data_IF_811428855852
#
_entry.id   IF_811428855852
#
_cell.length_a   1.000
_cell.length_b   1.000
_cell.length_c   1.000
_cell.angle_alpha   90.00
_cell.angle_beta   90.00
_cell.angle_gamma   90.00
#
_symmetry.space_group_name_H-M   'P 1'
#
loop_
_entity.id
_entity.type
_entity.pdbx_description
1 polymer ?
#
# COMPACT_ATOMS: atom_id res chain seq x y z
N UNK A 1 28.65 -11.76 16.73
CA UNK A 1 27.88 -11.13 15.32
C UNK A 1 26.73 -12.15 15.05
N UNK A 2 25.43 -11.44 16.07
CA UNK A 2 24.49 -12.14 15.60
C UNK A 2 24.11 -11.12 14.40
N UNK A 3 23.52 -12.06 13.48
CA UNK A 3 22.86 -11.70 12.27
C UNK A 3 21.30 -11.06 12.75
N UNK A 4 21.13 -9.72 12.53
CA UNK A 4 19.40 -8.93 12.69
C UNK A 4 19.28 -10.28 11.67
N UNK A 5 18.62 -10.90 11.89
CA UNK A 5 17.40 -11.13 11.11
C UNK A 5 16.40 -9.82 10.85
N UNK A 6 16.39 -10.09 9.39
CA UNK A 6 15.52 -8.56 8.78
C UNK A 6 14.18 -9.14 9.01
N UNK A 7 13.68 -8.61 10.02
CA UNK A 7 12.19 -8.82 10.45
C UNK A 7 10.80 -8.14 9.14
N UNK A 8 10.49 -9.43 9.00
CA UNK A 8 9.19 -9.62 7.79
C UNK A 8 7.95 -8.15 8.30
N UNK A 9 7.68 -7.94 7.49
CA UNK A 9 6.34 -7.24 7.26
C UNK A 9 5.21 -8.01 8.50
N UNK A 10 5.37 -9.29 8.89
CA UNK A 10 4.43 -10.12 9.23
C UNK A 10 5.15 -10.38 10.31
N UNK A 11 6.29 -10.38 11.03
CA UNK A 11 6.53 -10.41 12.17
C UNK A 11 6.10 -9.66 13.34
N UNK A 12 5.48 -9.97 14.34
CA UNK A 12 4.02 -9.47 15.36
C UNK A 12 4.98 -8.89 16.10
N UNK A 13 6.27 -8.66 16.65
CA UNK A 13 7.03 -7.72 17.04
C UNK A 13 7.34 -6.48 16.33
N UNK A 14 7.08 -6.63 14.50
CA UNK A 14 7.20 -5.60 13.96
C UNK A 14 5.90 -4.64 13.55
N UNK A 15 4.61 -5.24 14.06
CA UNK A 15 3.16 -4.28 13.11
C UNK A 15 2.48 -4.53 14.43
N UNK A 16 2.14 -3.33 14.51
CA UNK A 16 0.49 -2.67 14.74
C UNK A 16 -0.50 -3.32 13.61
N UNK A 17 -1.94 -3.90 14.23
CA UNK A 17 -2.79 -4.17 13.42
C UNK A 17 -3.53 -2.72 12.76
N UNK A 18 -3.69 -3.51 10.98
CA UNK A 18 -4.50 -1.83 10.85
C UNK A 18 -6.03 -2.50 10.50
N UNK A 19 -6.97 -1.27 11.02
CA UNK A 19 -8.71 -1.55 10.94
C UNK A 19 -9.34 -1.75 9.56
N UNK A 20 -10.14 -2.50 9.14
CA UNK A 20 -10.91 -2.30 7.53
C UNK A 20 -11.86 -1.37 7.66
N UNK A 21 -12.14 -0.33 6.59
CA UNK A 21 -13.51 -0.13 6.32
C UNK A 21 -14.59 -0.65 7.47
N UNK A 22 -14.69 -1.61 7.09
CA UNK A 22 -15.64 -2.09 8.25
C UNK A 22 -15.58 -2.30 9.67
N UNK A 23 -14.40 -2.22 10.46
CA UNK A 23 -14.31 -1.89 11.59
C UNK A 23 -13.43 -2.98 12.35
N UNK A 24 -13.05 -4.21 11.11
CA UNK A 24 -12.51 -5.60 11.70
C UNK A 24 -11.10 -5.20 11.89
N UNK A 25 -10.29 -5.50 12.73
CA UNK A 25 -9.29 -5.83 12.76
C UNK A 25 -8.38 -6.86 12.33
N UNK A 26 -7.00 -6.56 11.61
CA UNK A 26 -6.45 -7.63 10.50
C UNK A 26 -5.39 -7.80 11.22
N UNK A 27 -4.61 -9.02 11.39
CA UNK A 27 -3.21 -9.43 11.75
C UNK A 27 -2.67 -9.96 10.51
N UNK A 28 -1.43 -8.95 10.13
CA UNK A 28 -0.98 -9.21 8.51
C UNK A 28 -0.45 -10.54 8.76
N UNK A 29 -0.25 -11.58 9.35
CA UNK A 29 0.11 -12.82 9.66
C UNK A 29 -0.79 -13.74 8.84
N UNK A 30 -2.02 -13.36 8.49
CA UNK A 30 -2.93 -13.64 7.84
C UNK A 30 -2.50 -13.98 6.46
N UNK A 31 -1.56 -12.83 5.64
CA UNK A 31 -1.12 -12.52 5.16
C UNK A 31 0.13 -13.86 4.04
N UNK A 32 0.79 -14.19 5.47
CA UNK A 32 1.81 -15.07 5.25
C UNK A 32 1.62 -16.24 4.04
N UNK A 33 2.95 -16.27 3.49
CA UNK A 33 2.77 -17.73 1.90
C UNK A 33 2.33 -16.60 0.82
N UNK A 34 1.27 -15.55 0.96
CA UNK A 34 1.16 -14.45 -0.07
C UNK A 34 2.08 -13.67 -0.81
N UNK A 35 1.68 -13.62 -1.93
CA UNK A 35 2.07 -11.88 -2.34
C UNK A 35 1.29 -11.25 -2.25
N UNK A 36 2.08 -9.87 -1.78
CA UNK A 36 1.26 -8.60 -1.25
C UNK A 36 1.45 -7.49 -2.08
N UNK A 37 -0.02 -6.63 -2.22
CA UNK A 37 0.27 -5.59 -3.09
C UNK A 37 -0.27 -4.35 -2.16
N UNK A 38 0.44 -3.61 -1.90
CA UNK A 38 -0.11 -2.27 -0.97
C UNK A 38 0.10 -1.28 -1.82
N UNK A 39 -0.95 -0.54 -1.75
CA UNK A 39 -1.11 0.99 -2.02
C UNK A 39 -1.86 2.00 -1.53
N UNK A 40 -1.56 3.37 -1.98
CA UNK A 40 -2.13 4.21 -0.50
C UNK A 40 -2.97 4.82 -1.45
N UNK A 41 -4.59 4.18 -2.19
CA UNK A 41 -5.31 4.56 -2.77
C UNK A 41 -6.38 3.18 -2.83
N UNK A 42 -7.35 3.09 -2.83
CA UNK A 42 -8.21 1.84 -3.29
C UNK A 42 -9.35 2.07 -4.38
N UNK A 43 -8.54 2.33 -5.68
CA UNK A 43 -9.86 2.49 -6.79
C UNK A 43 -8.85 2.17 -8.04
N UNK A 44 -8.04 1.22 -8.45
CA UNK A 44 -7.08 1.32 -9.32
C UNK A 44 -6.67 -0.76 -9.70
N UNK A 45 -7.13 -1.32 -8.62
CA UNK A 45 -5.95 -2.65 -8.43
C UNK A 45 -7.30 -3.82 -8.50
N UNK A 46 -8.34 -3.55 -9.12
CA UNK A 46 -9.57 -4.89 -9.14
C UNK A 46 -9.19 -6.02 -10.13
N UNK A 47 -8.14 -5.60 -10.82
CA UNK A 47 -8.00 -6.62 -12.08
C UNK A 47 -6.53 -7.84 -11.92
N UNK A 48 -5.87 -7.21 -11.02
CA UNK A 48 -4.80 -7.88 -10.49
C UNK A 48 -5.36 -8.64 -9.66
N UNK A 49 -5.92 -8.22 -8.12
CA UNK A 49 -7.00 -9.07 -8.08
C UNK A 49 -7.91 -10.14 -8.20
N UNK A 50 -8.31 -9.97 -8.99
CA UNK A 50 -9.29 -10.62 -9.72
C UNK A 50 -8.53 -11.80 -10.57
N UNK A 51 -7.59 -11.68 -11.37
CA UNK A 51 -5.94 -12.48 -11.92
C UNK A 51 -5.55 -13.66 -10.94
N UNK A 52 -5.20 -13.18 -9.57
CA UNK A 52 -4.38 -14.08 -8.75
C UNK A 52 -5.73 -14.60 -7.72
N UNK A 53 -6.66 -14.39 -7.33
CA UNK A 53 -7.40 -14.19 -6.47
C UNK A 53 -6.97 -14.72 -5.18
N UNK A 54 -6.05 -15.96 -5.02
CA UNK A 54 -5.44 -16.81 -4.19
C UNK A 54 -4.23 -16.63 -3.52
N UNK A 55 -3.46 -15.88 -4.41
CA UNK A 55 -2.28 -16.17 -4.27
C UNK A 55 -1.77 -14.72 -4.40
N UNK A 56 -2.47 -13.54 -4.58
CA UNK A 56 -1.86 -12.05 -4.45
C UNK A 56 -2.90 -11.25 -3.45
N UNK A 57 -2.71 -10.94 -2.59
CA UNK A 57 -3.80 -9.97 -1.83
C UNK A 57 -3.22 -8.57 -1.80
N UNK A 58 -4.29 -7.66 -2.22
CA UNK A 58 -4.41 -6.33 -2.67
C UNK A 58 -4.85 -5.54 -1.09
N UNK A 59 -3.90 -4.83 -0.92
CA UNK A 59 -4.08 -4.15 0.18
C UNK A 59 -4.77 -2.63 -0.09
N UNK A 60 -5.43 -2.00 0.28
CA UNK A 60 -6.05 -0.13 -0.20
C UNK A 60 -5.81 0.40 1.29
N UNK A 61 -4.89 1.66 1.34
CA UNK A 61 -4.96 2.21 2.41
C UNK A 61 -5.26 3.91 2.21
N UNK A 62 -6.47 4.54 2.02
CA UNK A 62 -7.01 5.15 1.94
C UNK A 62 -6.12 6.62 2.44
N UNK A 63 -5.49 7.58 1.91
CA UNK A 63 -4.62 8.86 2.18
C UNK A 63 -5.51 10.41 1.86
N UNK A 64 -5.43 11.10 2.86
CA UNK A 64 -6.02 12.68 2.55
C UNK A 64 -5.28 13.70 2.17
N UNK A 65 -3.63 13.04 2.35
CA UNK A 65 -2.10 13.92 2.39
C UNK A 65 -1.76 14.43 0.88
N UNK A 66 -2.85 14.09 0.23
CA UNK A 66 -1.89 14.27 -1.13
C UNK A 66 -3.17 15.17 -1.63
N UNK A 67 -3.21 16.61 -1.70
CA UNK A 67 -4.27 17.56 -2.45
C UNK A 67 -5.45 17.23 -2.06
N UNK A 68 -6.01 17.24 -0.61
CA UNK A 68 -6.95 16.61 -0.39
C UNK A 68 -7.97 15.75 -1.25
N UNK A 69 -7.06 14.84 -1.86
CA UNK A 69 -8.12 13.75 -2.97
C UNK A 69 -9.19 12.86 -2.15
N UNK A 70 -8.85 12.73 -0.91
CA UNK A 70 -9.42 11.64 0.04
C UNK A 70 -10.13 12.24 1.21
N UNK A 71 -11.25 13.47 0.55
CA UNK A 71 -11.98 13.87 1.76
C UNK A 71 -13.08 13.27 2.75
N UNK A 72 -13.49 12.01 1.45
CA UNK A 72 -14.35 11.12 2.43
C UNK A 72 -14.28 10.59 3.79
N UNK A 73 -15.09 10.82 4.56
CA UNK A 73 -15.25 9.87 6.22
C UNK A 73 -15.10 8.06 5.61
N UNK A 74 -14.28 7.30 6.75
CA UNK A 74 -14.46 6.03 6.71
C UNK A 74 -16.04 5.25 6.21
N UNK A 75 -16.62 5.92 6.56
CA UNK A 75 -17.84 5.25 6.37
C UNK A 75 -18.83 5.68 4.88
N UNK A 76 -17.81 6.82 4.13
CA UNK A 76 -18.34 7.67 3.22
C UNK A 76 -17.19 7.13 1.82
N UNK A 77 -16.57 6.35 2.05
CA UNK A 77 -15.30 6.12 0.85
C UNK A 77 -15.91 5.02 0.08
N UNK A 78 -16.08 3.96 0.58
CA UNK A 78 -17.14 2.98 -0.22
C UNK A 78 -18.14 3.44 -0.97
N UNK A 79 -18.76 4.37 -0.20
CA UNK A 79 -20.22 4.65 -1.58
C UNK A 79 -19.62 5.70 -2.51
N UNK A 80 -18.84 6.73 -2.13
CA UNK A 80 -17.43 7.77 -3.16
C UNK A 80 -17.46 6.69 -4.16
N UNK A 81 -16.21 5.64 -3.67
CA UNK A 81 -16.03 4.33 -5.08
C UNK A 81 -17.21 4.03 -5.47
N UNK A 82 -18.28 3.60 -5.19
CA UNK A 82 -19.67 3.42 -6.23
C UNK A 82 -20.09 4.08 -6.82
N UNK A 83 -20.00 5.24 -6.19
CA UNK A 83 -21.36 6.38 -7.21
C UNK A 83 -20.59 7.33 -7.77
N UNK A 84 -19.31 8.00 -7.20
CA UNK A 84 -19.06 8.94 -7.75
C UNK A 84 -17.98 8.88 -8.53
N UNK A 85 -16.21 7.93 -8.15
CA UNK A 85 -15.08 7.90 -8.63
C UNK A 85 -14.84 6.65 -8.00
N UNK A 86 -14.56 5.57 -8.87
CA UNK A 86 -14.71 5.03 -10.05
C UNK A 86 -16.72 5.10 -10.74
N UNK A 87 -17.26 5.15 -9.82
CA UNK A 87 -18.43 5.24 -10.45
C UNK A 87 -19.33 4.03 -10.65
N UNK A 88 -20.26 3.61 -11.37
CA UNK A 88 -21.30 2.97 -12.21
C UNK A 88 -21.21 1.59 -11.15
N UNK A 89 -21.21 1.43 -9.74
CA UNK A 89 -21.40 0.20 -8.90
C UNK A 89 -20.34 -0.44 -8.57
N UNK A 90 -19.23 0.21 -8.90
CA UNK A 90 -17.82 -0.22 -8.69
C UNK A 90 -17.84 -0.58 -7.55
N UNK A 91 -16.81 -1.70 -7.07
CA UNK A 91 -16.51 -2.24 -5.74
C UNK A 91 -15.34 -3.15 -5.52
N UNK A 92 -14.56 -2.42 -4.73
CA UNK A 92 -13.43 -3.13 -4.37
C UNK A 92 -13.33 -4.74 -4.24
N UNK A 93 -12.64 -5.43 -5.18
CA UNK A 93 -12.30 -7.01 -5.12
C UNK A 93 -11.19 -7.28 -3.83
N UNK A 94 -11.14 -6.23 -2.95
CA UNK A 94 -9.89 -6.37 -2.13
C UNK A 94 -9.91 -5.91 -0.70
N UNK A 95 -9.26 -6.21 -0.02
CA UNK A 95 -9.40 -5.23 1.38
C UNK A 95 -9.17 -3.66 1.28
N UNK A 96 -9.97 -2.89 1.93
CA UNK A 96 -9.67 -1.53 1.97
C UNK A 96 -9.35 -1.18 3.62
N UNK A 97 -8.21 -0.40 4.03
CA UNK A 97 -8.33 -0.02 5.50
C UNK A 97 -8.89 1.11 5.69
N UNK A 98 -9.46 1.57 7.17
CA UNK A 98 -9.55 3.04 7.26
C UNK A 98 -8.27 3.99 6.92
N UNK A 99 -9.02 5.23 6.42
CA UNK A 99 -8.12 6.42 6.20
C UNK A 99 -6.61 6.63 6.88
N UNK A 100 -5.57 6.44 7.04
CA UNK A 100 -4.68 6.99 7.37
C UNK A 100 -3.37 7.82 6.70
N UNK A 101 -2.37 8.49 7.71
CA UNK A 101 -1.62 9.01 7.66
C UNK A 101 -0.34 8.42 6.86
N UNK A 102 0.14 8.54 5.57
CA UNK A 102 1.41 7.72 4.99
C UNK A 102 2.56 8.60 5.03
N UNK A 103 2.74 9.77 5.59
CA UNK A 103 3.63 10.76 6.00
C UNK A 103 3.66 11.47 7.53
N UNK A 104 5.29 11.93 7.61
CA UNK A 104 4.94 12.54 9.10
C UNK A 104 4.71 12.03 10.44
N UNK A 105 4.60 12.84 11.18
CA UNK A 105 4.64 12.12 12.86
C UNK A 105 3.82 11.09 12.67
N UNK A 106 2.53 11.09 11.94
CA UNK A 106 1.47 10.13 12.56
C UNK A 106 1.74 9.12 11.20
N UNK A 107 2.61 8.89 10.59
CA UNK A 107 2.69 7.75 9.55
C UNK A 107 2.28 6.61 10.13
N UNK A 108 1.35 5.79 9.46
CA UNK A 108 0.87 4.37 9.59
C UNK A 108 2.16 3.59 9.57
N UNK A 109 2.27 2.98 10.81
CA UNK A 109 3.72 1.90 10.78
C UNK A 109 4.13 1.40 9.64
N UNK A 110 2.99 0.34 8.90
CA UNK A 110 3.14 -0.14 8.16
C UNK A 110 3.94 0.87 6.68
N UNK A 111 3.59 2.10 6.76
CA UNK A 111 3.84 2.87 5.54
C UNK A 111 5.70 3.13 6.29
N UNK A 112 5.57 3.70 7.59
CA UNK A 112 6.65 3.64 8.32
C UNK A 112 7.68 2.64 7.81
N UNK A 113 7.32 1.52 8.11
CA UNK A 113 8.39 0.06 7.63
C UNK A 113 8.73 -0.19 6.23
N UNK A 114 7.84 0.16 5.51
CA UNK A 114 7.84 -0.09 4.15
C UNK A 114 8.89 1.08 3.51
N UNK A 115 8.53 2.54 3.64
CA UNK A 115 9.78 3.41 3.47
C UNK A 115 10.88 3.42 4.05
N UNK A 116 11.17 2.45 5.24
CA UNK A 116 12.50 2.51 5.87
C UNK A 116 12.93 1.38 4.81
N UNK A 117 12.44 0.23 4.11
CA UNK A 117 13.11 -0.58 3.65
C UNK A 117 13.04 -0.64 1.99
N UNK A 118 12.24 0.35 1.54
CA UNK A 118 12.12 0.56 0.09
C UNK A 118 12.04 2.23 -0.03
N UNK A 119 12.97 2.95 0.42
CA UNK A 119 13.53 4.51 0.75
C UNK A 119 13.24 4.84 -0.91
N UNK A 120 13.22 4.80 -1.79
CA UNK A 120 12.99 5.64 -3.18
C UNK A 120 11.99 4.72 -4.16
N UNK A 121 11.17 4.90 -5.28
CA UNK A 121 10.60 4.26 -6.08
C UNK A 121 12.00 3.73 -7.24
N UNK A 122 11.53 2.65 -7.23
CA UNK A 122 12.46 1.61 -8.53
C UNK A 122 12.62 3.04 -10.19
N UNK A 123 11.21 2.90 -10.44
CA UNK A 123 11.05 3.69 -11.55
C UNK A 123 11.45 5.32 -11.21
N UNK A 124 11.13 5.94 -10.20
CA UNK A 124 11.04 7.20 -10.05
C UNK A 124 12.08 7.85 -9.25
N UNK A 125 13.29 7.34 -8.78
CA UNK A 125 14.08 7.39 -7.23
C UNK A 125 14.34 8.93 -6.97
N UNK A 126 14.41 10.16 -7.82
CA UNK A 126 14.89 11.23 -7.24
C UNK A 126 13.19 12.82 -6.97
N UNK A 127 12.03 12.08 -7.36
CA UNK A 127 10.89 13.02 -7.64
C UNK A 127 10.19 12.79 -6.33
N UNK A 128 10.32 13.32 -5.73
CA UNK A 128 9.36 13.76 -4.04
C UNK A 128 7.85 14.87 -4.76
N UNK A 129 7.98 15.74 -4.16
CA UNK A 129 6.74 16.75 -4.54
C UNK A 129 7.36 17.95 -5.79
N UNK A 130 6.96 18.33 -6.38
CA UNK A 130 7.27 19.47 -7.38
C UNK A 130 6.91 20.61 -6.61
N UNK A 131 5.57 20.81 -6.60
CA UNK A 131 5.04 22.33 -6.00
C UNK A 131 4.92 22.11 -4.47
N UNK A 132 5.49 22.80 -3.92
CA UNK A 132 5.70 22.61 -2.32
C UNK A 132 4.99 22.96 -1.56
N UNK A 133 3.56 23.65 -1.96
CA UNK A 133 2.23 23.42 -1.71
C UNK A 133 1.77 22.48 -0.88
N UNK A 134 2.14 21.62 -1.57
CA UNK A 134 1.71 20.31 -1.42
C UNK A 134 1.87 19.40 -0.46
N UNK A 135 3.27 19.95 -0.01
CA UNK A 135 3.79 19.59 1.31
C UNK A 135 3.50 19.92 2.69
N UNK A 136 2.31 19.00 3.20
CA UNK A 136 1.36 19.62 4.18
C UNK A 136 1.52 19.16 5.35
N UNK A 137 2.30 17.87 5.41
CA UNK A 137 3.00 16.95 6.80
C UNK A 137 4.18 17.30 7.24
N UNK A 138 4.34 16.78 8.86
CA UNK A 138 5.92 17.46 9.28
C UNK A 138 6.20 16.32 10.25
N UNK A 139 7.61 15.70 10.16
CA UNK A 139 8.76 16.55 9.75
C UNK A 139 8.43 15.77 8.07
N UNK A 140 9.06 16.41 7.16
CA UNK A 140 9.56 15.46 5.56
C UNK A 140 10.64 14.70 5.78
N UNK A 141 10.66 13.72 5.03
CA UNK A 141 11.65 12.83 4.62
C UNK A 141 11.59 12.74 2.91
N UNK A 142 13.22 12.47 2.87
CA UNK A 142 13.05 12.37 1.03
C UNK A 142 12.98 10.99 0.91
N UNK A 143 12.60 9.98 2.08
CA UNK A 143 11.93 9.04 1.46
C UNK A 143 10.29 8.32 1.59
N UNK A 144 9.55 9.57 2.17
CA UNK A 144 8.20 10.13 1.71
C UNK A 144 7.49 9.37 0.52
N UNK A 145 6.19 9.51 0.83
CA UNK A 145 5.83 8.64 -0.32
C UNK A 145 4.92 10.04 -1.20
N UNK A 146 5.26 9.97 -2.22
CA UNK A 146 5.26 11.41 -3.47
C UNK A 146 3.80 12.22 -3.26
N UNK A 147 3.18 11.11 -3.37
CA UNK A 147 1.76 11.59 -4.41
C UNK A 147 0.79 9.99 -3.99
N UNK A 148 -0.71 10.18 -4.20
CA UNK A 148 -1.80 8.89 -4.75
C UNK A 148 -0.84 7.99 -5.23
N UNK A 149 -1.52 6.64 -5.44
CA UNK A 149 -1.33 5.42 -5.70
C UNK A 149 -0.06 5.46 -6.29
N UNK A 150 1.00 5.26 -4.80
CA UNK A 150 2.37 4.65 -4.86
C UNK A 150 2.20 3.03 -4.45
N UNK A 151 2.94 2.55 -5.19
CA UNK A 151 2.99 0.80 -4.69
C UNK A 151 3.90 0.44 -3.72
N UNK A 152 3.79 -0.77 -2.85
CA UNK A 152 4.47 -1.65 -2.28
C UNK A 152 4.56 -2.88 -3.16
N UNK A 153 5.10 -3.86 -3.05
CA UNK A 153 4.86 -5.20 -3.96
C UNK A 153 5.99 -6.11 -2.45
N UNK A 154 5.42 -6.96 -1.69
CA UNK A 154 5.83 -7.54 -0.87
C UNK A 154 5.83 -9.10 -0.83
N UNK A 155 6.92 -9.55 -0.52
CA UNK A 155 7.25 -10.95 -1.05
C UNK A 155 6.73 -11.89 0.08
N UNK A 156 6.22 -13.20 -0.09
CA UNK A 156 5.55 -14.05 0.50
C UNK A 156 6.16 -14.45 1.61
N UNK A 157 7.38 -14.49 2.15
CA UNK A 157 7.75 -14.41 3.50
C UNK A 157 7.99 -12.69 4.21
N UNK A 158 7.27 -11.64 3.72
CA UNK A 158 6.90 -10.59 4.46
C UNK A 158 7.91 -9.78 3.68
N UNK A 159 8.87 -10.11 3.32
CA UNK A 159 10.02 -9.07 2.30
C UNK A 159 9.83 -7.87 1.49
N UNK A 160 10.13 -7.21 2.17
CA UNK A 160 9.86 -5.51 0.72
C UNK A 160 10.18 -6.15 -0.44
N UNK A 161 9.86 -6.14 -1.81
CA UNK A 161 10.17 -6.74 -2.54
C UNK A 161 10.92 -5.12 -3.41
N UNK A 162 9.80 -4.32 -3.53
CA UNK A 162 10.36 -3.03 -5.06
C UNK A 162 8.66 -1.81 -4.60
N UNK A 163 9.28 -1.07 -4.56
CA UNK A 163 8.60 0.31 -4.67
C UNK A 163 8.09 0.92 -6.18
N UNK A 164 7.20 1.49 -6.32
CA UNK A 164 6.53 1.89 -7.94
C UNK A 164 6.42 3.28 -7.12
N UNK A 165 6.73 4.17 -8.23
CA UNK A 165 5.79 5.47 -8.42
C UNK A 165 4.46 5.94 -8.64
N UNK A 166 3.34 6.83 -8.33
CA UNK A 166 2.19 7.55 -8.81
C UNK A 166 2.38 6.81 -10.51
N UNK A 167 3.37 7.23 -11.23
CA UNK A 167 3.28 7.13 -13.23
C UNK A 167 3.44 6.03 -12.96
N UNK A 168 4.00 4.71 -12.10
CA UNK A 168 4.33 3.49 -12.55
C UNK A 168 2.23 2.91 -12.86
N UNK A 169 2.05 2.44 -14.05
CA UNK A 169 0.87 1.87 -14.22
C UNK A 169 0.71 0.43 -13.59
N UNK A 170 -0.03 0.29 -12.40
CA UNK A 170 -0.46 -0.94 -11.78
C UNK A 170 -0.19 -2.21 -12.58
N UNK A 171 -0.95 -2.52 -13.82
CA UNK A 171 -0.66 -3.15 -14.79
C UNK A 171 0.79 -4.05 -15.23
N UNK A 172 1.28 -3.03 -15.00
CA UNK A 172 2.65 -3.15 -15.08
C UNK A 172 3.72 -3.86 -14.00
N UNK A 173 3.10 -4.33 -13.08
CA UNK A 173 3.53 -4.72 -11.53
C UNK A 173 3.75 -6.25 -12.09
N UNK A 174 2.61 -6.87 -13.19
CA UNK A 174 2.06 -8.23 -13.18
C UNK A 174 3.76 -9.32 -13.37
N UNK A 175 4.85 -8.42 -14.05
CA UNK A 175 5.75 -9.76 -14.24
C UNK A 175 6.56 -9.71 -13.11
N UNK A 176 6.44 -8.90 -12.01
CA UNK A 176 7.57 -8.87 -11.07
C UNK A 176 6.34 -9.50 -9.67
N UNK A 177 4.76 -9.55 -9.92
CA UNK A 177 4.36 -10.50 -9.63
C UNK A 177 4.06 -12.38 -9.30
N UNK A 178 3.93 -11.74 -10.66
CA UNK A 178 4.29 -13.49 -11.24
C UNK A 178 5.54 -14.06 -10.86
N UNK A 179 6.96 -13.31 -10.99
CA UNK A 179 8.22 -13.69 -10.04
C UNK A 179 8.20 -13.57 -8.70
N UNK A 180 7.51 -13.18 -7.96
CA UNK A 180 7.22 -13.83 -6.80
C UNK A 180 6.31 -15.19 -6.32
N UNK A 181 5.66 -15.40 -7.22
CA UNK A 181 4.45 -16.20 -7.19
C UNK A 181 5.30 -17.55 -7.63
N UNK A 182 6.41 -17.44 -8.39
CA UNK A 182 7.60 -18.47 -8.44
C UNK A 182 8.31 -19.05 -7.33
N UNK A 183 8.12 -18.08 -6.35
CA UNK A 183 9.04 -18.31 -5.44
C UNK A 183 8.16 -18.81 -4.23
N UNK A 184 7.00 -18.76 -4.11
CA UNK A 184 5.40 -19.60 -3.03
C UNK A 184 5.81 -21.02 -3.24
N UNK A 185 6.24 -21.07 -2.44
CA UNK A 185 5.80 -23.48 -2.08
C UNK A 185 4.42 -23.67 -2.60
N UNK A 186 3.87 -24.59 -3.17
CA UNK A 186 2.46 -25.22 -3.47
C UNK A 186 1.84 -25.85 -2.19
#
# INVERSE_FOLDING_TARGET
MLGQLCAALWDSQSQPDATTLEGDSVDFNVFRGRVVLIENVASQLNLLQSKYPHRLVVLGFPCNQFGYQENCSNGEILNSLKYVRPGDGYQPGFTVFEKCDVNGTNTHPVFAYLKDKLPYPDDDPHTLIQDPKFLIWSPISRTDISWNFEKFLVGPEGEPFKRYSKKFETINIEPDIQRLLRLTKT
#
